data_IF_376773655973
#
_entry.id   IF_376773655973
#
_cell.length_a   1.000
_cell.length_b   1.000
_cell.length_c   1.000
_cell.angle_alpha   90.00
_cell.angle_beta   90.00
_cell.angle_gamma   90.00
#
_symmetry.space_group_name_H-M   'P 1'
#
loop_
_entity.id
_entity.type
_entity.pdbx_description
1 polymer ?
#
# COMPACT_ATOMS: atom_id res chain seq x y z
N UNK A 1 3.03 -25.72 22.64
CA UNK A 1 2.57 -25.46 23.48
C UNK A 1 3.87 -25.10 24.57
N UNK A 2 4.34 -24.30 24.70
CA UNK A 2 5.41 -23.84 25.83
C UNK A 2 4.38 -22.62 26.97
N UNK A 3 3.46 -21.79 26.33
CA UNK A 3 2.76 -21.01 26.62
C UNK A 3 1.62 -21.47 27.71
N UNK A 4 0.93 -22.35 27.08
CA UNK A 4 0.06 -23.46 28.26
C UNK A 4 0.22 -23.71 29.76
N UNK A 5 1.59 -24.11 29.87
CA UNK A 5 2.12 -24.49 31.13
C UNK A 5 1.86 -23.14 32.09
N UNK A 6 2.37 -21.78 31.23
CA UNK A 6 2.09 -20.67 32.14
C UNK A 6 0.57 -19.88 32.41
N UNK A 7 0.07 -20.13 30.88
CA UNK A 7 -1.78 -19.46 31.23
C UNK A 7 -2.62 -20.22 30.53
N UNK A 8 -3.82 -20.30 31.64
CA UNK A 8 -4.89 -21.40 31.04
C UNK A 8 -5.32 -21.15 29.74
N UNK A 9 -5.15 -22.10 28.49
CA UNK A 9 -5.59 -22.48 27.00
C UNK A 9 -6.48 -21.28 26.99
N UNK A 10 -7.67 -21.85 27.90
CA UNK A 10 -9.38 -20.98 27.52
C UNK A 10 -8.72 -19.29 27.25
N UNK A 11 -7.90 -18.84 28.14
CA UNK A 11 -7.10 -17.49 28.13
C UNK A 11 -6.49 -16.72 27.01
N UNK A 12 -5.32 -18.08 26.98
CA UNK A 12 -4.81 -17.99 25.45
C UNK A 12 -5.98 -17.58 23.91
N UNK A 13 -6.76 -18.72 24.57
CA UNK A 13 -7.97 -18.49 22.98
C UNK A 13 -8.61 -17.27 22.89
N UNK A 14 -9.17 -16.81 24.24
CA UNK A 14 -10.14 -15.88 24.36
C UNK A 14 -9.16 -14.55 23.70
N UNK A 15 -7.45 -14.40 24.20
CA UNK A 15 -6.88 -13.35 23.51
C UNK A 15 -6.43 -13.51 22.08
N UNK A 16 -6.60 -14.57 21.69
CA UNK A 16 -5.92 -15.00 20.03
C UNK A 16 -7.21 -14.42 19.30
N UNK A 17 -8.92 -14.45 19.85
CA UNK A 17 -9.54 -14.19 19.14
C UNK A 17 -10.07 -12.22 19.27
N UNK A 18 -9.68 -11.84 20.39
CA UNK A 18 -9.89 -10.34 20.79
C UNK A 18 -8.24 -10.36 19.99
N UNK A 19 -7.17 -10.57 20.04
CA UNK A 19 -6.29 -10.30 18.11
C UNK A 19 -6.84 -10.39 16.98
N UNK A 20 -7.62 -11.59 16.38
CA UNK A 20 -8.03 -11.84 15.28
C UNK A 20 -8.94 -10.78 14.77
N UNK A 21 -9.83 -10.06 15.53
CA UNK A 21 -10.87 -8.66 15.47
C UNK A 21 -9.98 -7.58 15.26
N UNK A 22 -8.77 -7.33 15.97
CA UNK A 22 -7.95 -6.27 16.06
C UNK A 22 -7.30 -5.90 14.90
N UNK A 23 -6.41 -7.17 14.64
CA UNK A 23 -5.67 -7.04 13.21
C UNK A 23 -6.95 -6.72 12.04
N UNK A 24 -7.80 -7.60 11.70
CA UNK A 24 -9.23 -7.38 10.84
C UNK A 24 -9.65 -5.50 11.28
N UNK A 25 -9.59 -5.29 11.76
CA UNK A 25 -10.18 -3.49 12.22
C UNK A 25 -8.99 -2.52 11.67
N UNK A 26 -7.63 -2.97 11.76
CA UNK A 26 -6.50 -2.32 11.75
C UNK A 26 -6.15 -2.36 10.09
N UNK A 27 -6.33 -3.62 9.59
CA UNK A 27 -5.98 -3.99 7.89
C UNK A 27 -7.13 -3.78 7.25
N UNK A 28 -8.35 -3.24 8.02
CA UNK A 28 -9.31 -2.34 7.14
C UNK A 28 -8.40 -0.92 7.10
N UNK A 29 -8.69 -0.27 8.41
CA UNK A 29 -7.58 1.04 8.46
C UNK A 29 -7.05 1.29 7.31
N UNK A 30 -6.00 0.39 6.99
CA UNK A 30 -4.95 0.51 6.05
C UNK A 30 -4.91 0.33 5.16
N UNK A 31 -5.90 -0.44 4.52
CA UNK A 31 -6.57 -0.42 3.52
C UNK A 31 -6.96 1.30 2.55
N UNK A 32 -8.06 1.57 3.59
CA UNK A 32 -8.53 2.84 3.45
C UNK A 32 -7.74 3.88 3.29
N UNK A 33 -6.47 3.61 4.02
CA UNK A 33 -5.29 4.73 4.19
C UNK A 33 -4.92 5.06 2.50
N UNK A 34 -3.71 3.89 2.55
CA UNK A 34 -3.33 3.40 1.27
C UNK A 34 -4.29 3.48 0.13
N UNK A 35 -5.95 3.38 0.09
CA UNK A 35 -6.30 3.37 -1.22
C UNK A 35 -7.16 5.27 -1.35
N UNK A 36 -6.54 5.54 0.13
CA UNK A 36 -6.87 7.17 -0.08
C UNK A 36 -8.25 7.37 0.28
N UNK A 37 -8.49 7.29 0.94
CA UNK A 37 -10.21 7.68 1.00
C UNK A 37 -10.76 7.37 2.59
N UNK A 38 -11.85 7.96 2.64
CA UNK A 38 -12.66 8.28 3.70
C UNK A 38 -14.31 7.45 3.55
N UNK A 39 -15.01 7.33 4.44
CA UNK A 39 -16.45 7.16 4.55
C UNK A 39 -16.78 7.92 5.97
N UNK A 40 -18.19 8.44 5.70
CA UNK A 40 -18.92 9.31 6.63
C UNK A 40 -19.23 8.90 7.84
N UNK A 41 -19.16 7.57 8.06
CA UNK A 41 -19.52 7.24 9.74
C UNK A 41 -18.70 5.77 9.13
N UNK A 42 -18.33 4.77 10.61
CA UNK A 42 -17.71 3.94 10.74
C UNK A 42 -18.37 2.65 11.04
N UNK A 43 -18.16 1.49 10.41
CA UNK A 43 -19.12 0.68 9.92
C UNK A 43 -18.76 -0.33 10.06
N UNK A 44 -18.47 -1.67 10.85
CA UNK A 44 -16.89 -2.60 11.25
C UNK A 44 -17.33 -3.61 10.04
N UNK A 45 -18.56 -4.22 10.04
CA UNK A 45 -19.00 -4.80 8.70
C UNK A 45 -18.87 -4.75 7.27
N UNK A 46 -19.28 -3.61 7.04
CA UNK A 46 -18.35 -2.96 5.63
C UNK A 46 -16.79 -3.31 5.50
N UNK A 47 -16.20 -2.87 6.85
CA UNK A 47 -15.07 -2.31 6.57
C UNK A 47 -14.09 -3.99 6.68
N UNK A 48 -14.68 -5.13 6.87
CA UNK A 48 -14.49 -6.21 7.37
C UNK A 48 -14.72 -6.75 5.56
N UNK A 49 -15.90 -6.62 5.44
CA UNK A 49 -16.27 -6.81 3.78
C UNK A 49 -15.11 -6.45 2.75
N UNK A 50 -14.96 -5.19 2.92
CA UNK A 50 -13.98 -4.81 2.28
C UNK A 50 -12.63 -5.55 1.99
N UNK A 51 -11.90 -5.56 3.48
CA UNK A 51 -10.97 -6.36 3.13
C UNK A 51 -10.91 -7.75 2.30
N UNK A 52 -11.93 -8.09 2.74
CA UNK A 52 -11.73 -9.47 2.13
C UNK A 52 -12.13 -9.54 1.35
N UNK A 53 -13.29 -8.47 0.13
CA UNK A 53 -13.31 -8.64 -1.42
C UNK A 53 -12.21 -8.33 -2.40
N UNK A 54 -11.35 -6.92 -1.21
CA UNK A 54 -10.41 -6.70 -1.86
C UNK A 54 -8.97 -8.08 -2.06
N UNK A 55 -8.53 -8.44 -1.04
CA UNK A 55 -8.27 -9.73 -0.76
C UNK A 55 -8.65 -10.76 -2.58
N UNK A 56 -9.77 -10.99 -2.57
CA UNK A 56 -9.81 -11.61 -3.21
C UNK A 56 -9.90 -11.27 -4.55
N UNK A 57 -10.58 -9.88 -5.18
CA UNK A 57 -9.97 -9.40 -6.27
C UNK A 57 -8.73 -9.23 -6.25
N UNK A 58 -7.67 -9.15 -5.58
CA UNK A 58 -6.44 -8.91 -5.63
C UNK A 58 -5.27 -9.79 -5.83
N UNK A 59 -6.21 -11.07 -5.63
CA UNK A 59 -5.73 -12.44 -6.25
C UNK A 59 -5.67 -12.76 -7.20
N UNK A 60 -7.30 -12.79 -7.67
CA UNK A 60 -7.81 -12.85 -9.11
C UNK A 60 -7.44 -11.94 -10.25
N UNK A 61 -7.24 -10.65 -9.77
CA UNK A 61 -6.55 -9.63 -11.30
C UNK A 61 -4.96 -9.94 -11.31
N UNK A 62 -4.11 -10.57 -10.64
CA UNK A 62 -2.59 -10.94 -10.12
C UNK A 62 -1.89 -9.82 -10.72
N UNK A 63 -2.08 -8.36 -10.68
CA UNK A 63 -1.76 -7.26 -10.58
C UNK A 63 -1.33 -7.01 -8.98
N UNK A 64 -0.51 -6.30 -8.81
CA UNK A 64 0.99 -5.85 -8.04
C UNK A 64 0.16 -5.35 -6.51
N UNK A 65 0.17 -5.28 -5.58
CA UNK A 65 -0.70 -4.26 -4.44
C UNK A 65 -0.08 -2.74 -5.02
N UNK A 66 0.53 -2.29 -5.19
CA UNK A 66 1.59 -1.39 -5.28
C UNK A 66 0.53 -0.52 -6.38
N UNK A 67 0.34 -1.78 -7.46
CA UNK A 67 -0.61 -0.58 -8.73
C UNK A 67 -1.73 -0.68 -8.42
N UNK A 68 -2.19 -1.90 -7.72
CA UNK A 68 -4.08 -1.51 -7.31
C UNK A 68 -3.94 -0.27 -6.18
N UNK A 69 -3.00 0.17 -5.39
CA UNK A 69 -2.89 1.19 -4.52
C UNK A 69 -3.03 2.36 -5.25
N UNK A 70 -2.20 2.26 -6.03
CA UNK A 70 -2.10 3.33 -7.11
C UNK A 70 -3.48 3.74 -7.93
N UNK A 71 -4.00 3.11 -8.27
CA UNK A 71 -4.60 2.63 -9.81
C UNK A 71 -6.12 2.58 -8.75
N UNK A 72 -6.57 2.58 -7.99
CA UNK A 72 -7.86 2.89 -6.73
C UNK A 72 -7.80 3.85 -6.37
N UNK A 73 -6.43 4.68 -5.47
CA UNK A 73 -6.74 5.91 -5.54
C UNK A 73 -7.31 6.94 -5.23
N UNK A 74 -7.93 7.36 -3.95
CA UNK A 74 -9.30 8.31 -4.24
C UNK A 74 -10.35 7.40 -4.33
N UNK A 75 -10.43 6.53 -4.57
CA UNK A 75 -11.75 5.54 -4.44
C UNK A 75 -12.52 5.83 -6.31
N UNK A 76 -11.63 5.99 -6.66
CA UNK A 76 -12.12 6.08 -8.69
C UNK A 76 -10.97 4.95 -9.15
N UNK A 77 -11.18 4.17 -10.19
CA UNK A 77 -10.39 3.85 -11.05
C UNK A 77 -9.82 4.03 -12.14
N UNK A 78 -8.57 3.95 -12.34
CA UNK A 78 -7.70 5.49 -13.69
C UNK A 78 -7.79 4.78 -14.53
N UNK A 79 -7.66 3.04 -14.63
CA UNK A 79 -7.56 2.21 -15.85
C UNK A 79 -9.30 1.37 -15.79
N UNK A 80 -8.84 0.98 -16.88
CA UNK A 80 -10.54 -0.33 -17.26
C UNK A 80 -10.16 -1.52 -17.00
N UNK A 81 -8.58 -2.09 -16.54
CA UNK A 81 -8.58 -2.84 -15.93
C UNK A 81 -9.06 -3.73 -14.97
N UNK A 82 -10.21 -2.66 -14.05
CA UNK A 82 -11.08 -2.84 -12.65
C UNK A 82 -12.79 -3.00 -13.35
N UNK A 83 -12.77 -3.45 -14.46
CA UNK A 83 -14.48 -3.80 -14.66
C UNK A 83 -14.35 -4.78 -14.22
N UNK A 84 -13.17 -5.88 -14.34
CA UNK A 84 -13.84 -7.60 -14.34
C UNK A 84 -14.84 -8.16 -13.48
N UNK A 85 -15.48 -8.64 -12.96
CA UNK A 85 -16.59 -9.01 -12.23
C UNK A 85 -15.98 -9.41 -11.21
N UNK A 86 -14.88 -9.81 -10.77
CA UNK A 86 -14.24 -9.78 -9.37
C UNK A 86 -13.53 -8.39 -8.68
N UNK A 87 -13.62 -7.11 -9.55
CA UNK A 87 -13.95 -6.07 -8.75
C UNK A 87 -14.91 -5.44 -8.17
N UNK A 88 -15.83 -5.75 -9.14
CA UNK A 88 -17.58 -5.35 -8.56
C UNK A 88 -17.83 -5.28 -7.18
N UNK A 89 -17.68 -5.76 -6.24
CA UNK A 89 -18.14 -5.63 -4.97
C UNK A 89 -16.62 -4.58 -4.19
N UNK A 90 -15.68 -4.89 -4.45
CA UNK A 90 -14.51 -3.71 -4.70
C UNK A 90 -15.64 -2.32 -4.69
N UNK A 91 -15.62 -1.65 -6.04
CA UNK A 91 -15.72 -0.69 -6.38
C UNK A 91 -17.27 0.00 -6.07
N UNK A 92 -18.09 -1.65 -5.62
CA UNK A 92 -19.10 -1.08 -4.89
C UNK A 92 -19.03 -0.40 -3.74
N UNK A 93 -18.53 -0.93 -2.84
CA UNK A 93 -17.63 -0.29 -1.70
C UNK A 93 -16.95 0.90 -2.34
N UNK A 94 -16.45 1.80 -2.92
CA UNK A 94 -15.68 3.08 -2.88
C UNK A 94 -16.68 3.78 -3.69
N UNK A 95 -17.83 3.17 -3.95
CA UNK A 95 -18.77 4.63 -4.86
C UNK A 95 -19.33 4.96 -3.12
N UNK A 96 -19.25 4.47 -2.18
CA UNK A 96 -19.65 5.15 -0.81
C UNK A 96 -18.85 5.97 -0.35
N UNK A 97 -17.39 5.53 -1.06
CA UNK A 97 -16.42 6.64 -0.05
C UNK A 97 -15.61 8.12 -0.73
N UNK A 98 -15.39 8.85 0.27
CA UNK A 98 -14.51 10.36 -0.43
C UNK A 98 -13.39 9.95 -0.82
N UNK A 99 -12.27 11.28 -1.54
CA UNK A 99 -10.78 11.07 -1.78
C UNK A 99 -10.48 12.10 -0.31
N UNK A 100 -9.56 11.08 0.91
CA UNK A 100 -9.37 11.84 1.76
C UNK A 100 -8.72 13.27 1.52
N UNK A 101 -7.82 12.83 0.31
CA UNK A 101 -7.20 14.77 0.25
C UNK A 101 -6.96 13.93 -1.58
N UNK A 102 -8.64 15.25 -2.18
CA UNK A 102 -8.97 15.05 -3.35
C UNK A 102 -7.57 15.82 -4.34
N UNK A 103 -6.89 17.12 -3.70
CA UNK A 103 -5.63 17.66 -4.19
C UNK A 103 -4.96 16.91 -4.64
N UNK A 104 -5.00 15.71 -3.85
CA UNK A 104 -3.28 14.58 -3.88
C UNK A 104 -3.36 13.77 -5.43
N UNK A 105 -4.79 14.18 -5.79
CA UNK A 105 -5.33 13.10 -6.93
C UNK A 105 -4.82 13.82 -8.25
N UNK A 106 -4.11 14.83 -8.49
CA UNK A 106 -3.40 16.27 -9.44
C UNK A 106 -2.04 16.06 -9.08
N UNK A 107 -1.83 15.35 -8.23
CA UNK A 107 -0.12 15.03 -7.68
C UNK A 107 0.57 14.02 -9.32
N UNK A 108 1.84 14.60 -9.53
CA UNK A 108 2.30 13.98 -10.73
C UNK A 108 2.82 11.89 -10.45
N UNK A 109 2.78 11.87 -9.66
CA UNK A 109 3.03 10.54 -8.93
C UNK A 109 1.40 9.36 -9.33
N UNK A 110 0.52 10.35 -8.71
CA UNK A 110 -0.80 9.41 -9.55
C UNK A 110 -1.46 9.73 -10.81
N UNK A 111 -0.60 10.67 -11.70
CA UNK A 111 -0.88 10.85 -12.96
C UNK A 111 -0.06 9.74 -13.78
N UNK A 112 0.90 9.30 -13.15
CA UNK A 112 1.38 8.25 -13.89
C UNK A 112 0.62 6.69 -14.23
N UNK A 113 1.07 5.98 -15.47
CA UNK A 113 0.41 4.79 -15.23
C UNK A 113 0.82 3.97 -14.90
N UNK A 114 2.16 3.69 -13.92
CA UNK A 114 2.69 2.52 -13.50
C UNK A 114 2.78 3.36 -11.92
N UNK A 115 2.50 2.03 -10.94
CA UNK A 115 2.92 2.57 -9.78
C UNK A 115 4.31 2.50 -9.46
N UNK A 116 5.01 3.52 -8.13
CA UNK A 116 6.36 3.18 -7.68
C UNK A 116 6.11 1.91 -6.97
N UNK A 117 7.41 0.60 -7.76
CA UNK A 117 7.20 -0.70 -6.82
C UNK A 117 8.80 -0.59 -6.41
N UNK A 118 9.31 -1.96 -5.34
CA UNK A 118 10.84 -2.29 -5.09
C UNK A 118 10.51 -3.37 -5.47
N UNK A 119 10.37 -4.16 -6.79
CA UNK A 119 11.11 -5.61 -6.77
C UNK A 119 12.67 -6.43 -6.97
N UNK A 120 12.49 -7.27 -6.50
CA UNK A 120 13.80 -7.86 -6.37
C UNK A 120 14.52 -7.64 -7.63
N UNK A 121 14.45 -7.84 -9.09
CA UNK A 121 14.80 -7.49 -10.00
C UNK A 121 15.04 -6.07 -10.28
N UNK A 122 14.29 -5.13 -9.79
CA UNK A 122 14.23 -3.79 -9.36
C UNK A 122 15.89 -3.22 -8.81
N UNK A 123 15.77 -4.29 -7.30
CA UNK A 123 16.68 -4.20 -6.42
C UNK A 123 17.93 -4.61 -7.11
N UNK A 124 18.10 -5.50 -7.95
CA UNK A 124 19.61 -5.88 -8.50
C UNK A 124 20.23 -5.19 -9.38
N UNK A 125 18.90 -4.67 -10.59
CA UNK A 125 19.09 -3.88 -11.39
C UNK A 125 19.82 -2.05 -10.78
N UNK A 126 19.19 -1.77 -10.09
CA UNK A 126 20.35 -0.70 -9.08
C UNK A 126 21.87 -0.97 -8.61
N UNK A 127 21.56 -2.63 -8.13
CA UNK A 127 22.49 -2.58 -7.56
C UNK A 127 23.94 -2.94 -8.79
N UNK A 128 23.61 -3.27 -9.34
CA UNK A 128 24.75 -3.75 -10.82
C UNK A 128 25.54 -2.90 -10.90
N UNK A 129 25.07 -1.52 -11.51
CA UNK A 129 25.80 -0.25 -11.83
C UNK A 129 27.10 0.03 -10.49
N UNK A 130 26.39 -0.03 -9.07
CA UNK A 130 27.17 0.37 -7.85
C UNK A 130 27.88 -0.52 -7.98
N UNK A 131 28.06 -1.17 -8.14
CA UNK A 131 29.02 -2.94 -7.76
C UNK A 131 30.03 -3.02 -8.83
N UNK A 132 29.65 -2.72 -10.18
CA UNK A 132 30.62 -2.81 -11.10
C UNK A 132 31.41 -1.19 -11.19
N UNK A 133 30.99 -0.32 -11.19
CA UNK A 133 31.49 0.94 -11.24
C UNK A 133 31.52 2.04 -10.01
N UNK A 134 30.92 1.61 -9.01
CA UNK A 134 30.42 2.94 -7.82
C UNK A 134 29.83 3.99 -8.69
N UNK A 135 29.07 3.51 -9.21
CA UNK A 135 27.71 4.45 -9.99
C UNK A 135 26.06 4.41 -8.95
N UNK A 136 26.06 5.40 -8.02
CA UNK A 136 24.89 5.34 -7.64
C UNK A 136 23.61 6.39 -8.01
N UNK A 137 23.90 6.46 -9.52
CA UNK A 137 22.53 7.33 -10.04
C UNK A 137 21.39 7.16 -9.86
N UNK A 138 21.37 5.50 -10.59
CA UNK A 138 20.07 4.57 -10.45
C UNK A 138 19.33 4.60 -8.52
N UNK A 139 20.25 4.56 -7.62
CA UNK A 139 19.50 4.71 -6.31
C UNK A 139 19.33 5.74 -6.13
N UNK A 140 19.81 6.92 -6.18
CA UNK A 140 19.71 8.47 -6.00
C UNK A 140 18.20 8.77 -6.52
N UNK A 141 18.51 7.99 -8.28
CA UNK A 141 16.74 8.43 -8.62
C UNK A 141 15.68 7.94 -8.03
N UNK A 142 15.78 6.28 -7.14
CA UNK A 142 14.97 5.67 -7.01
C UNK A 142 14.24 6.55 -6.00
N UNK A 143 15.48 7.10 -4.90
CA UNK A 143 14.67 7.29 -3.67
C UNK A 143 14.36 8.81 -4.29
N UNK A 144 14.89 9.68 -4.86
CA UNK A 144 13.67 10.91 -5.03
C UNK A 144 12.12 10.44 -5.44
N UNK A 145 12.21 9.20 -6.60
CA UNK A 145 10.89 9.29 -6.70
C UNK A 145 10.07 8.70 -5.60
N UNK A 146 10.56 7.75 -4.69
CA UNK A 146 9.65 7.42 -3.47
C UNK A 146 9.58 8.33 -2.71
N UNK A 147 10.22 9.93 -2.96
CA UNK A 147 10.04 10.88 -1.62
C UNK A 147 8.74 11.42 -2.74
N UNK A 148 8.67 11.66 -3.78
CA UNK A 148 7.93 12.07 -4.86
C UNK A 148 6.50 10.88 -4.40
N UNK A 149 6.52 10.08 -4.65
CA UNK A 149 5.76 8.94 -3.73
C UNK A 149 4.58 9.34 -2.42
N UNK A 150 6.01 9.96 -1.68
CA UNK A 150 5.43 10.14 -0.23
C UNK A 150 4.76 11.25 -0.04
N UNK A 151 5.50 12.36 -0.53
CA UNK A 151 4.31 13.66 -0.78
C UNK A 151 3.07 13.21 -1.42
N UNK A 152 2.79 12.66 -2.28
CA UNK A 152 1.53 11.94 -2.71
C UNK A 152 0.41 11.80 -1.61
N UNK A 153 1.28 10.37 -1.34
CA UNK A 153 0.38 9.99 0.16
C UNK A 153 0.34 10.79 1.37
N UNK A 154 0.73 12.18 1.25
CA UNK A 154 0.84 12.95 2.58
C UNK A 154 1.43 12.56 3.48
N UNK A 155 2.63 11.67 3.27
CA UNK A 155 3.85 10.96 4.73
C UNK A 155 4.84 12.12 4.05
N UNK A 156 5.15 12.87 5.21
CA UNK A 156 6.42 13.47 5.23
C UNK A 156 7.92 13.30 5.11
N UNK A 157 8.36 14.37 3.89
CA UNK A 157 9.95 13.94 3.40
C UNK A 157 10.88 13.65 4.35
N UNK A 158 11.41 12.14 3.67
CA UNK A 158 12.45 11.70 5.03
C UNK A 158 14.04 11.90 4.20
N UNK A 159 14.90 12.84 4.86
CA UNK A 159 16.15 13.61 4.41
C UNK A 159 16.73 12.11 3.31
N UNK A 160 17.16 12.25 2.43
CA UNK A 160 17.75 11.31 1.45
C UNK A 160 19.27 11.38 2.26
N UNK A 161 19.38 10.44 2.72
CA UNK A 161 20.51 9.28 2.92
C UNK A 161 21.85 10.41 2.10
N UNK A 162 22.70 10.75 3.17
CA UNK A 162 24.35 11.30 2.43
C UNK A 162 24.79 10.03 2.01
N UNK A 163 24.93 9.52 0.76
CA UNK A 163 26.20 8.97 0.09
C UNK A 163 27.36 9.22 0.20
N UNK A 164 28.38 8.37 1.39
CA UNK A 164 29.33 8.84 1.37
C UNK A 164 30.21 8.15 0.79
N UNK A 165 30.67 8.55 -0.67
CA UNK A 165 31.36 7.97 -1.40
C UNK A 165 31.24 8.16 -3.22
N UNK A 166 29.61 9.00 -3.38
CA UNK A 166 29.73 9.61 -4.68
C UNK A 166 30.68 10.55 -5.21
N UNK A 167 31.22 11.05 -6.48
CA UNK A 167 32.19 12.38 -6.76
C UNK A 167 31.94 13.50 -6.23
N UNK A 168 32.62 14.03 -4.95
CA UNK A 168 32.39 15.39 -4.83
C UNK A 168 31.88 16.44 -6.14
N UNK A 169 31.18 17.07 -6.13
CA UNK A 169 30.51 17.96 -7.14
C UNK A 169 31.37 19.36 -7.07
#
# INVERSE_FOLDING_TARGET
DCFVKVVPQKDLENQLRSFHSLVEARLAKQIQWRLGIVFDHDDAERDAALVRDFFVAAKASQYGFDQIFHDLYGGQPRIEGYVANYWRPVLNYLQDAFPRNAAALDHPYFQSQKALSMTIDEVEAIWEPIAANDDWSLLTAKLVAINQMRQAYGVGDVPLPRIVGGPAS
#
